data_IF_037142584386
#
_entry.id   IF_037142584386
#
_cell.length_a   1.000
_cell.length_b   1.000
_cell.length_c   1.000
_cell.angle_alpha   90.00
_cell.angle_beta   90.00
_cell.angle_gamma   90.00
#
_symmetry.space_group_name_H-M   'P 1'
#
loop_
_entity.id
_entity.type
_entity.pdbx_description
1 polymer ?
#
# COMPACT_ATOMS: atom_id res chain seq x y z
N UNK A 1 75.64 4.96 62.72
CA UNK A 1 74.13 4.75 63.08
C UNK A 1 73.16 3.54 62.51
N UNK A 2 73.50 3.70 61.03
CA UNK A 2 72.38 2.77 60.19
C UNK A 2 72.39 1.37 60.51
N UNK A 3 73.92 1.05 61.20
CA UNK A 3 73.09 -0.84 61.23
C UNK A 3 72.85 -0.67 62.85
N UNK A 4 72.97 0.09 64.11
CA UNK A 4 71.80 0.17 65.08
C UNK A 4 70.74 0.16 64.72
N UNK A 5 70.38 0.44 63.95
CA UNK A 5 68.69 0.63 63.24
C UNK A 5 67.90 -0.11 62.79
N UNK A 6 69.27 -1.30 61.90
CA UNK A 6 68.85 -2.70 61.52
C UNK A 6 68.93 -3.70 62.35
N UNK A 7 69.52 -3.12 63.67
CA UNK A 7 69.37 -4.57 64.75
C UNK A 7 68.27 -4.28 65.31
N UNK A 8 67.82 -3.12 66.19
CA UNK A 8 66.83 -2.54 66.57
C UNK A 8 65.65 -3.28 65.81
N UNK A 9 65.45 -2.77 64.79
CA UNK A 9 64.33 -3.44 64.03
C UNK A 9 64.30 -4.84 63.86
N UNK A 10 65.08 -5.76 63.67
CA UNK A 10 65.40 -6.92 63.91
C UNK A 10 64.69 -7.68 65.25
N UNK A 11 65.26 -6.87 65.86
CA UNK A 11 64.98 -7.61 67.62
C UNK A 11 63.72 -6.84 67.44
N UNK A 12 62.79 -6.28 67.59
CA UNK A 12 61.75 -5.43 67.40
C UNK A 12 60.41 -6.58 66.56
N UNK A 13 60.87 -6.94 65.32
CA UNK A 13 60.69 -7.72 64.61
C UNK A 13 60.41 -9.39 65.20
N UNK A 14 61.36 -9.69 65.74
CA UNK A 14 61.49 -11.32 66.81
C UNK A 14 60.61 -11.16 67.99
N UNK A 15 60.53 -9.71 68.45
CA UNK A 15 59.35 -9.77 70.03
C UNK A 15 58.46 -9.62 69.20
N UNK A 16 57.86 -8.68 68.50
CA UNK A 16 56.53 -8.79 67.66
C UNK A 16 56.38 -10.35 67.38
N UNK A 17 57.22 -11.20 66.67
CA UNK A 17 56.27 -12.12 66.07
C UNK A 17 56.51 -13.49 67.52
N UNK A 18 57.39 -13.22 68.59
CA UNK A 18 57.32 -13.98 69.84
C UNK A 18 55.67 -14.09 70.56
N UNK A 19 55.50 -12.64 70.84
CA UNK A 19 54.27 -12.42 71.23
C UNK A 19 52.87 -12.34 69.84
N UNK A 20 53.01 -12.36 68.97
CA UNK A 20 51.56 -12.28 68.08
C UNK A 20 51.69 -13.68 67.34
N UNK A 21 52.45 -14.43 67.04
CA UNK A 21 52.50 -16.26 66.80
C UNK A 21 51.36 -16.45 67.75
N UNK A 22 51.50 -16.93 69.32
CA UNK A 22 50.41 -17.81 69.69
C UNK A 22 49.14 -17.18 69.74
N UNK A 23 49.18 -15.58 69.48
CA UNK A 23 47.58 -15.48 69.56
C UNK A 23 46.97 -15.79 68.08
N UNK A 24 47.81 -15.21 66.97
CA UNK A 24 47.55 -15.41 65.90
C UNK A 24 47.64 -17.33 65.56
N UNK A 25 48.10 -17.90 66.17
CA UNK A 25 48.18 -19.43 66.24
C UNK A 25 46.78 -19.67 67.12
N UNK A 26 46.26 -19.45 68.40
CA UNK A 26 44.95 -19.34 69.01
C UNK A 26 43.90 -18.78 67.89
N UNK A 27 43.74 -17.81 67.19
CA UNK A 27 42.92 -17.24 66.53
C UNK A 27 42.52 -18.47 65.48
N UNK A 28 43.43 -18.97 64.58
CA UNK A 28 43.45 -19.85 63.05
C UNK A 28 43.16 -21.15 64.00
N UNK A 29 43.45 -21.68 65.09
CA UNK A 29 42.86 -23.30 65.88
C UNK A 29 41.27 -22.92 65.73
N UNK A 30 40.95 -21.63 66.56
CA UNK A 30 39.54 -21.21 66.83
C UNK A 30 38.60 -21.20 65.41
N UNK A 31 39.28 -20.48 64.28
CA UNK A 31 38.41 -20.47 63.01
C UNK A 31 38.43 -21.76 62.71
N UNK A 32 39.65 -22.43 62.53
CA UNK A 32 39.72 -24.09 62.53
C UNK A 32 38.35 -24.75 62.76
N UNK A 33 37.91 -24.84 64.02
CA UNK A 33 37.03 -25.73 64.92
C UNK A 33 35.85 -24.83 64.95
N UNK A 34 35.45 -23.65 64.11
CA UNK A 34 34.26 -22.63 64.15
C UNK A 34 34.24 -23.45 62.78
N UNK A 35 35.02 -23.29 61.70
CA UNK A 35 34.66 -24.03 60.01
C UNK A 35 34.27 -25.20 60.22
N UNK A 36 35.04 -25.78 60.39
CA UNK A 36 35.19 -27.69 60.27
C UNK A 36 34.20 -28.61 61.36
N UNK A 37 34.28 -27.80 62.60
CA UNK A 37 33.80 -28.77 63.41
C UNK A 37 32.46 -28.46 63.60
N UNK A 38 32.23 -26.78 63.53
CA UNK A 38 30.58 -26.43 63.88
C UNK A 38 29.97 -26.08 62.70
N UNK A 39 30.41 -25.23 61.91
CA UNK A 39 29.67 -25.12 60.57
C UNK A 39 29.46 -25.85 59.65
N UNK A 40 30.09 -26.65 59.25
CA UNK A 40 30.24 -27.89 58.14
C UNK A 40 29.51 -28.85 58.80
N UNK A 41 29.27 -29.39 59.93
CA UNK A 41 28.24 -30.29 60.38
C UNK A 41 27.10 -29.73 60.27
N UNK A 42 26.31 -28.28 60.84
CA UNK A 42 25.23 -27.46 60.89
C UNK A 42 24.68 -27.67 59.16
N UNK A 43 25.39 -26.81 58.63
CA UNK A 43 25.29 -26.76 57.06
C UNK A 43 24.67 -28.11 56.71
N UNK A 44 25.93 -29.29 56.38
CA UNK A 44 25.32 -30.38 56.35
C UNK A 44 23.95 -31.31 56.97
N UNK A 45 23.52 -31.04 58.45
CA UNK A 45 22.47 -30.99 58.94
C UNK A 45 21.08 -30.60 58.02
N UNK A 46 21.35 -28.96 58.13
CA UNK A 46 20.50 -27.92 57.77
C UNK A 46 20.24 -28.23 55.68
N UNK A 47 20.67 -28.60 55.06
CA UNK A 47 20.45 -29.00 53.93
C UNK A 47 19.72 -30.61 53.58
N UNK A 48 20.66 -31.57 54.61
CA UNK A 48 20.19 -33.39 54.33
C UNK A 48 19.26 -33.26 55.30
N UNK A 49 19.06 -32.59 56.13
CA UNK A 49 17.40 -32.80 57.58
C UNK A 49 16.49 -31.64 57.72
N UNK A 50 17.14 -30.70 57.83
CA UNK A 50 15.88 -29.47 57.89
C UNK A 50 15.43 -28.88 57.06
N UNK A 51 16.12 -28.76 55.83
CA UNK A 51 15.78 -27.93 54.61
C UNK A 51 14.95 -28.98 53.78
N UNK A 52 14.58 -30.23 54.08
CA UNK A 52 13.49 -31.29 52.52
C UNK A 52 12.57 -31.39 54.12
N UNK A 53 12.65 -31.70 55.36
CA UNK A 53 11.47 -31.89 56.24
C UNK A 53 10.58 -30.12 56.41
N UNK A 54 11.33 -28.89 56.21
CA UNK A 54 10.77 -28.00 56.57
C UNK A 54 10.04 -27.79 55.08
N UNK A 55 10.49 -28.34 54.09
CA UNK A 55 9.63 -28.20 52.51
C UNK A 55 8.93 -29.06 52.14
N UNK A 56 8.95 -30.60 53.02
CA UNK A 56 7.64 -31.37 53.10
C UNK A 56 6.46 -30.56 54.25
N UNK A 57 6.74 -30.50 55.74
CA UNK A 57 5.56 -29.63 56.04
C UNK A 57 4.97 -28.59 55.56
N UNK A 58 5.64 -27.58 54.91
CA UNK A 58 5.44 -26.32 54.20
C UNK A 58 4.55 -27.01 53.02
N UNK A 59 4.72 -27.92 52.18
CA UNK A 59 4.10 -28.33 50.96
C UNK A 59 2.90 -29.03 51.17
N UNK A 60 2.97 -30.67 52.30
CA UNK A 60 2.06 -31.10 52.25
C UNK A 60 1.09 -30.51 53.48
N UNK A 61 1.83 -30.52 54.41
CA UNK A 61 0.86 -30.31 55.46
C UNK A 61 0.37 -28.60 55.88
N UNK A 62 0.91 -27.46 55.34
CA UNK A 62 0.13 -26.54 54.97
C UNK A 62 -0.54 -26.08 53.85
N UNK A 63 0.37 -26.37 52.54
CA UNK A 63 0.30 -26.22 51.33
C UNK A 63 -1.01 -26.58 50.88
N UNK A 64 -1.32 -28.23 50.67
CA UNK A 64 -2.58 -28.91 50.32
C UNK A 64 -3.36 -28.61 51.44
N UNK A 65 -3.56 -28.67 52.60
CA UNK A 65 -4.65 -27.80 53.42
C UNK A 65 -5.45 -26.86 52.96
N UNK A 66 -4.48 -25.89 52.64
CA UNK A 66 -4.70 -24.40 52.52
C UNK A 66 -5.59 -24.67 51.04
N UNK A 67 -4.82 -24.98 49.87
CA UNK A 67 -5.75 -25.15 48.96
C UNK A 67 -7.06 -25.68 48.57
N UNK A 68 -7.26 -27.14 49.47
CA UNK A 68 -8.75 -27.50 49.63
C UNK A 68 -8.94 -26.78 50.00
N UNK A 69 -8.78 -26.07 51.26
CA UNK A 69 -9.81 -25.57 52.33
C UNK A 69 -9.98 -24.07 51.95
N UNK A 70 -9.44 -23.04 51.30
CA UNK A 70 -9.47 -21.91 50.64
C UNK A 70 -9.95 -21.86 49.32
N UNK A 71 -8.71 -22.71 48.34
CA UNK A 71 -9.49 -22.44 47.06
C UNK A 71 -10.36 -23.36 46.48
N UNK A 72 -10.12 -24.31 46.84
CA UNK A 72 -11.11 -25.46 46.23
C UNK A 72 -12.99 -24.32 46.79
N UNK A 73 -13.19 -24.02 47.71
CA UNK A 73 -14.64 -23.38 48.01
C UNK A 73 -14.95 -22.56 47.79
N UNK A 74 -13.52 -21.49 47.59
CA UNK A 74 -13.44 -20.22 46.60
C UNK A 74 -13.89 -19.69 45.28
N UNK A 75 -13.34 -21.18 44.32
CA UNK A 75 -13.23 -21.69 42.87
C UNK A 75 -14.82 -22.21 42.97
N UNK A 76 -15.43 -22.72 43.56
CA UNK A 76 -16.72 -23.49 43.90
C UNK A 76 -17.66 -22.07 43.69
N UNK A 77 -17.21 -21.07 44.63
CA UNK A 77 -18.36 -20.06 44.87
C UNK A 77 -18.09 -19.43 43.58
N UNK A 78 -16.90 -18.81 42.85
CA UNK A 78 -17.00 -17.82 41.86
C UNK A 78 -17.25 -18.75 40.78
N UNK A 79 -17.53 -20.20 40.50
CA UNK A 79 -18.05 -20.61 39.44
C UNK A 79 -19.73 -20.66 39.51
N UNK A 80 -20.31 -21.28 40.50
CA UNK A 80 -21.72 -21.64 40.58
C UNK A 80 -22.39 -20.35 41.19
N UNK A 81 -22.13 -19.71 42.17
CA UNK A 81 -22.76 -18.25 42.35
C UNK A 81 -22.50 -16.94 42.26
N UNK A 82 -20.98 -16.36 41.81
CA UNK A 82 -20.60 -15.20 41.31
C UNK A 82 -21.10 -15.10 39.99
N UNK A 83 -20.62 -15.79 39.32
CA UNK A 83 -20.59 -15.95 37.75
C UNK A 83 -21.63 -15.67 37.07
N UNK A 84 -23.06 -16.81 37.59
CA UNK A 84 -23.95 -17.03 37.14
C UNK A 84 -25.16 -15.68 38.01
N UNK A 85 -24.63 -14.97 38.98
CA UNK A 85 -25.12 -14.02 39.28
C UNK A 85 -24.80 -12.48 38.14
N UNK A 86 -23.67 -12.31 38.08
CA UNK A 86 -23.08 -11.44 37.77
C UNK A 86 -23.41 -11.41 36.00
N UNK A 87 -23.13 -12.54 35.14
CA UNK A 87 -24.19 -13.35 33.92
C UNK A 87 -25.72 -12.76 34.02
N UNK A 88 -25.98 -12.63 34.99
CA UNK A 88 -27.53 -12.22 35.17
C UNK A 88 -27.89 -10.74 35.37
N UNK A 89 -26.92 -10.21 36.03
CA UNK A 89 -26.98 -8.49 36.17
C UNK A 89 -26.87 -8.10 34.51
N UNK A 90 -25.57 -8.90 34.43
CA UNK A 90 -25.37 -8.25 32.75
C UNK A 90 -26.38 -8.69 32.10
N UNK A 91 -26.98 -10.02 31.64
CA UNK A 91 -28.13 -10.23 30.36
C UNK A 91 -29.19 -9.08 31.08
N UNK A 92 -29.63 -9.14 32.27
CA UNK A 92 -31.15 -8.85 32.17
C UNK A 92 -31.03 -7.17 32.62
N UNK A 93 -30.18 -6.46 33.90
CA UNK A 93 -29.67 -5.10 33.61
C UNK A 93 -28.97 -4.19 32.46
N UNK A 94 -27.84 -4.79 32.23
CA UNK A 94 -27.69 -4.01 31.27
C UNK A 94 -27.40 -3.89 29.68
N UNK A 95 -27.95 -5.62 29.03
CA UNK A 95 -28.39 -5.72 28.26
C UNK A 95 -29.81 -5.12 27.61
N UNK A 96 -30.48 -5.25 28.63
CA UNK A 96 -32.24 -5.12 28.71
C UNK A 96 -31.98 -3.65 29.07
N UNK A 97 -31.24 -2.56 29.59
CA UNK A 97 -31.38 -1.26 29.62
C UNK A 97 -30.56 -0.98 28.53
N UNK A 98 -29.64 -1.37 28.34
CA UNK A 98 -28.66 -1.16 26.72
C UNK A 98 -30.39 -1.04 25.58
N UNK A 99 -30.98 -2.13 24.79
CA UNK A 99 -31.32 -2.49 24.03
C UNK A 99 -33.15 -2.10 23.54
N UNK A 100 -33.55 -1.72 25.03
CA UNK A 100 -35.11 -1.11 25.79
C UNK A 100 -35.23 -0.02 25.54
N UNK A 101 -33.83 0.98 26.14
CA UNK A 101 -33.88 1.99 26.45
C UNK A 101 -33.10 3.14 25.93
N UNK A 102 -31.44 2.59 26.23
CA UNK A 102 -30.28 3.38 25.29
C UNK A 102 -30.61 3.10 23.67
N UNK A 103 -30.86 2.53 23.39
CA UNK A 103 -30.80 2.35 21.87
C UNK A 103 -31.35 3.01 21.17
N UNK A 104 -32.85 2.65 21.51
CA UNK A 104 -33.97 3.33 20.65
C UNK A 104 -33.58 5.24 21.17
N UNK A 105 -33.44 5.16 22.50
CA UNK A 105 -33.09 6.81 23.06
C UNK A 105 -32.33 7.46 21.61
N UNK A 106 -31.08 6.99 21.90
CA UNK A 106 -29.42 7.06 21.03
C UNK A 106 -30.25 7.35 19.71
N UNK A 107 -30.83 6.46 18.83
CA UNK A 107 -31.21 5.90 17.65
C UNK A 107 -31.81 7.45 16.90
N UNK A 108 -33.15 7.18 18.15
CA UNK A 108 -34.04 8.48 17.86
C UNK A 108 -34.07 9.79 18.04
N UNK A 109 -32.89 10.34 18.87
CA UNK A 109 -32.92 11.38 18.78
C UNK A 109 -31.76 11.80 18.53
N UNK A 110 -30.87 11.02 17.77
CA UNK A 110 -28.98 11.63 17.54
C UNK A 110 -29.05 10.98 16.41
N UNK A 111 -29.22 9.90 16.19
CA UNK A 111 -28.74 9.01 14.88
C UNK A 111 -29.74 9.69 13.76
N UNK A 112 -31.31 9.65 13.76
CA UNK A 112 -32.17 9.73 13.07
C UNK A 112 -32.28 11.24 12.75
N UNK A 113 -32.33 12.27 13.62
CA UNK A 113 -31.68 13.61 13.41
C UNK A 113 -30.85 14.02 12.30
N UNK A 114 -29.53 13.66 12.74
CA UNK A 114 -28.25 13.75 11.86
C UNK A 114 -28.04 12.81 10.22
N UNK A 115 -29.14 11.75 10.53
CA UNK A 115 -29.64 11.35 8.91
C UNK A 115 -30.32 11.74 8.00
N UNK A 116 -30.84 12.75 8.56
CA UNK A 116 -32.38 13.34 8.26
C UNK A 116 -31.46 14.62 7.79
N UNK A 117 -31.26 15.14 8.64
CA UNK A 117 -29.95 16.42 8.48
C UNK A 117 -28.98 16.41 6.96
N UNK A 118 -28.37 15.06 7.07
CA UNK A 118 -27.29 14.86 6.31
C UNK A 118 -27.98 14.65 4.39
N UNK A 119 -28.94 14.24 4.58
CA UNK A 119 -30.19 13.45 3.54
C UNK A 119 -30.85 14.61 2.82
N UNK A 120 -31.33 15.82 3.68
CA UNK A 120 -32.35 16.62 3.41
C UNK A 120 -31.50 18.18 3.50
N UNK A 121 -30.57 18.28 4.40
CA UNK A 121 -29.49 19.48 3.81
C UNK A 121 -28.66 19.71 3.52
N UNK A 122 -27.46 18.85 3.35
CA UNK A 122 -25.96 18.85 2.97
C UNK A 122 -25.94 18.11 1.93
N UNK A 123 -26.73 16.82 1.41
CA UNK A 123 -26.91 16.11 0.52
C UNK A 123 -27.70 16.72 -0.39
N UNK A 124 -28.60 17.73 0.07
CA UNK A 124 -29.39 18.65 -1.18
C UNK A 124 -28.47 19.55 -1.42
N UNK A 125 -27.86 20.24 -0.92
CA UNK A 125 -26.57 21.45 -1.28
C UNK A 125 -25.98 20.59 -1.78
N UNK A 126 -25.07 19.86 -1.95
CA UNK A 126 -23.96 19.69 -2.66
C UNK A 126 -24.31 19.07 -3.85
N UNK A 127 -26.25 18.58 -3.97
CA UNK A 127 -26.53 17.83 -5.16
C UNK A 127 -26.61 19.12 -6.08
N UNK A 128 -27.38 19.57 -5.57
CA UNK A 128 -27.26 21.18 -6.47
C UNK A 128 -26.34 22.05 -6.52
N UNK A 129 -24.83 22.19 -5.63
CA UNK A 129 -23.95 22.50 -5.97
C UNK A 129 -23.11 21.98 -7.47
N UNK A 130 -23.30 20.75 -7.65
CA UNK A 130 -22.67 19.52 -8.69
C UNK A 130 -23.72 20.18 -9.74
N UNK A 131 -24.83 19.61 -9.67
CA UNK A 131 -26.06 19.62 -10.92
C UNK A 131 -25.49 21.90 -12.00
N UNK A 132 -26.11 22.38 -10.72
CA UNK A 132 -26.46 23.77 -11.45
C UNK A 132 -25.16 24.46 -11.43
N UNK A 133 -23.63 24.52 -10.55
CA UNK A 133 -22.34 25.00 -10.71
C UNK A 133 -21.38 24.24 -11.20
N UNK A 134 -20.87 22.67 -11.13
CA UNK A 134 -20.12 22.18 -11.32
C UNK A 134 -20.41 21.62 -13.22
N UNK A 135 -21.30 20.76 -13.21
CA UNK A 135 -22.01 20.54 -14.54
C UNK A 135 -21.93 21.69 -15.51
N UNK A 136 -22.90 23.07 -15.09
CA UNK A 136 -22.97 23.79 -16.17
C UNK A 136 -21.62 24.48 -16.09
N UNK A 137 -20.44 24.76 -15.84
CA UNK A 137 -19.31 25.48 -15.79
C UNK A 137 -18.40 24.43 -16.64
N UNK A 138 -18.49 22.69 -16.18
CA UNK A 138 -17.93 21.73 -17.11
C UNK A 138 -18.14 21.67 -18.41
N UNK A 139 -19.77 21.97 -18.58
CA UNK A 139 -20.09 21.76 -20.38
C UNK A 139 -19.99 23.24 -20.95
N UNK A 140 -19.90 24.77 -20.61
CA UNK A 140 -19.70 25.55 -21.12
C UNK A 140 -17.89 25.75 -21.47
N UNK A 141 -17.68 24.97 -20.38
CA UNK A 141 -15.39 24.69 -20.96
C UNK A 141 -15.19 24.07 -21.71
N UNK A 142 -15.99 22.76 -21.73
CA UNK A 142 -16.06 22.07 -22.78
C UNK A 142 -15.80 22.13 -23.76
N UNK A 143 -17.02 23.37 -24.03
CA UNK A 143 -17.45 24.25 -25.41
C UNK A 143 -16.29 24.95 -25.72
N UNK A 144 -15.88 26.00 -25.03
CA UNK A 144 -14.97 26.60 -24.53
C UNK A 144 -13.89 26.56 -25.62
N UNK A 145 -13.18 25.02 -25.17
CA UNK A 145 -12.16 24.05 -25.31
C UNK A 145 -12.26 23.69 -26.81
N UNK A 146 -13.34 23.31 -27.14
CA UNK A 146 -13.63 22.59 -28.35
C UNK A 146 -13.76 23.91 -29.38
N UNK A 147 -13.93 25.05 -28.92
CA UNK A 147 -13.92 25.68 -30.24
C UNK A 147 -12.89 26.44 -30.17
N UNK A 148 -11.91 26.43 -29.15
CA UNK A 148 -10.26 27.15 -29.40
C UNK A 148 -9.71 25.45 -30.70
N UNK A 149 -9.97 24.68 -29.88
CA UNK A 149 -9.20 23.51 -30.85
C UNK A 149 -9.73 23.85 -32.76
N UNK A 150 -11.29 24.21 -32.92
CA UNK A 150 -11.13 24.33 -33.77
C UNK A 150 -10.79 25.44 -34.92
N UNK A 151 -10.28 26.86 -33.69
CA UNK A 151 -10.12 27.93 -34.66
C UNK A 151 -8.74 27.77 -34.58
N UNK A 152 -7.85 26.94 -33.61
CA UNK A 152 -6.58 26.44 -34.26
C UNK A 152 -6.52 25.77 -35.12
N UNK A 153 -7.02 24.55 -35.15
CA UNK A 153 -7.15 23.58 -36.52
C UNK A 153 -7.04 24.18 -37.80
N UNK A 154 -8.23 25.12 -37.80
CA UNK A 154 -8.14 25.73 -39.09
C UNK A 154 -7.27 26.92 -39.25
N UNK A 155 -6.61 27.72 -38.47
CA UNK A 155 -5.26 28.33 -38.58
C UNK A 155 -4.35 27.44 -38.75
N UNK A 156 -4.00 26.21 -38.07
CA UNK A 156 -3.03 25.45 -38.97
C UNK A 156 -3.27 25.14 -40.30
N UNK A 157 -4.60 24.62 -41.04
CA UNK A 157 -4.93 24.27 -42.08
C UNK A 157 -4.45 25.27 -43.08
N UNK A 158 -4.63 26.71 -42.55
CA UNK A 158 -4.89 28.11 -43.44
C UNK A 158 -3.04 27.86 -43.40
N UNK A 159 -2.48 28.14 -42.48
CA UNK A 159 -1.21 28.48 -42.58
C UNK A 159 0.06 27.44 -43.00
N UNK A 160 -0.46 25.86 -43.23
CA UNK A 160 0.43 24.55 -43.35
C UNK A 160 -0.31 24.51 -44.27
N UNK A 161 -1.39 23.91 -44.69
CA UNK A 161 -1.95 23.19 -45.96
C UNK A 161 -1.95 24.04 -47.36
N UNK A 162 -1.74 25.20 -47.05
CA UNK A 162 -2.21 26.19 -48.14
C UNK A 162 -1.05 26.31 -48.90
N UNK A 163 -0.31 26.73 -47.80
CA UNK A 163 1.48 26.88 -49.13
C UNK A 163 2.12 25.39 -49.23
N UNK A 164 1.82 24.12 -48.32
CA UNK A 164 2.14 22.76 -49.09
C UNK A 164 1.49 22.66 -50.31
N UNK A 165 0.03 23.07 -50.63
CA UNK A 165 -0.50 22.64 -51.67
C UNK A 165 -0.74 23.37 -52.91
N UNK A 166 0.42 24.27 -52.43
CA UNK A 166 0.25 25.29 -53.59
C UNK A 166 2.02 25.08 -54.15
N UNK A 167 3.13 24.86 -53.13
CA UNK A 167 3.76 23.71 -53.13
C UNK A 167 3.60 22.62 -54.29
N UNK A 168 3.09 22.12 -53.89
CA UNK A 168 2.79 20.61 -54.43
C UNK A 168 2.34 20.95 -56.08
N UNK A 169 1.33 21.44 -56.16
CA UNK A 169 0.41 21.78 -57.40
C UNK A 169 1.89 22.61 -58.18
N UNK A 170 2.49 23.78 -57.63
CA UNK A 170 3.59 24.41 -58.37
C UNK A 170 4.66 23.53 -58.93
N UNK A 171 5.21 22.89 -58.03
CA UNK A 171 6.57 22.50 -58.28
C UNK A 171 6.36 21.04 -58.92
N UNK A 172 5.49 20.30 -58.46
CA UNK A 172 5.09 18.71 -58.90
C UNK A 172 3.74 18.87 -60.13
N UNK A 173 2.75 19.52 -59.66
CA UNK A 173 1.68 19.52 -60.60
C UNK A 173 2.13 19.86 -62.57
N UNK A 174 2.17 20.93 -62.05
CA UNK A 174 2.33 21.71 -63.87
C UNK A 174 3.12 21.36 -64.13
N UNK A 175 4.47 21.06 -63.62
CA UNK A 175 5.49 20.63 -64.33
C UNK A 175 5.02 18.87 -65.09
N UNK A 176 4.58 18.45 -64.18
CA UNK A 176 4.60 17.04 -64.51
C UNK A 176 3.67 16.67 -65.94
N UNK A 177 2.21 17.80 -65.76
CA UNK A 177 1.13 18.06 -66.55
C UNK A 177 2.07 18.58 -67.83
N UNK A 178 2.72 19.74 -67.73
CA UNK A 178 3.32 20.23 -69.05
C UNK A 178 4.07 18.70 -69.92
N UNK A 179 4.89 18.14 -69.23
CA UNK A 179 5.55 16.45 -69.69
C UNK A 179 4.57 15.85 -69.90
N UNK A 180 3.34 15.57 -69.28
CA UNK A 180 2.10 14.59 -70.04
C UNK A 180 1.73 15.31 -71.48
N UNK A 181 1.46 16.82 -71.51
CA UNK A 181 0.94 17.77 -72.39
C UNK A 181 2.01 17.36 -73.59
N UNK A 182 3.30 17.95 -73.50
CA UNK A 182 4.20 18.20 -74.47
C UNK A 182 4.89 17.13 -74.88
N UNK A 183 5.34 16.12 -73.81
CA UNK A 183 6.29 14.94 -74.14
C UNK A 183 5.37 13.68 -74.63
N UNK A 184 4.29 13.61 -74.25
CA UNK A 184 3.08 12.23 -74.69
C UNK A 184 2.21 12.65 -75.35
N UNK A 185 1.29 13.50 -74.77
CA UNK A 185 0.53 14.08 -76.07
C UNK A 185 0.14 14.48 -76.86
N UNK A 186 0.79 15.29 -77.20
CA UNK A 186 1.12 16.43 -78.71
C UNK A 186 1.77 15.13 -79.22
N UNK A 187 2.79 14.67 -79.87
CA UNK A 187 3.68 13.57 -80.40
C UNK A 187 2.67 12.56 -80.49
N UNK A 188 1.98 11.75 -79.88
CA UNK A 188 1.10 11.03 -79.92
C UNK A 188 -0.26 11.56 -80.89
N UNK A 189 -1.11 12.52 -80.85
CA UNK A 189 -1.60 13.46 -81.71
C UNK A 189 -1.15 13.72 -82.88
N UNK A 190 0.35 13.99 -83.32
CA UNK A 190 0.99 14.19 -84.42
C UNK A 190 1.23 13.00 -85.04
N UNK A 191 1.03 11.99 -84.62
CA UNK A 191 1.11 10.39 -84.99
C UNK A 191 0.21 10.21 -85.57
N UNK A 192 -1.34 10.28 -84.97
CA UNK A 192 -2.41 9.75 -84.51
C UNK A 192 -3.31 10.54 -86.09
N UNK A 193 -2.77 11.87 -86.16
CA UNK A 193 -3.21 12.68 -87.22
C UNK A 193 -2.67 12.53 -88.82
N UNK A 194 -1.31 11.98 -88.52
CA UNK A 194 -0.66 12.43 -90.10
C UNK A 194 0.07 10.37 -90.53
N UNK A 195 -0.27 10.06 -89.82
CA UNK A 195 0.36 8.42 -89.59
C UNK A 195 -1.12 7.38 -89.89
N UNK A 196 -1.91 7.83 -88.48
CA UNK A 196 -2.79 6.80 -88.91
C UNK A 196 -4.02 7.26 -89.25
N UNK A 197 -4.44 7.95 -88.90
CA UNK A 197 -5.66 9.18 -89.56
C UNK A 197 -5.79 9.18 -91.20
N UNK A 198 -4.72 9.29 -92.14
CA UNK A 198 -4.79 9.31 -93.57
C UNK A 198 -5.68 7.84 -94.18
N UNK A 199 -4.36 6.77 -93.93
CA UNK A 199 -4.68 5.42 -93.85
C UNK A 199 -6.65 5.03 -93.42
N UNK A 200 -6.47 5.07 -92.26
CA UNK A 200 -8.25 4.93 -91.71
C UNK A 200 -8.96 6.18 -92.82
N UNK A 201 -9.29 7.09 -92.84
CA UNK A 201 -9.92 8.03 -93.56
C UNK A 201 -9.89 6.88 -94.84
N UNK A 202 -8.60 6.90 -95.88
CA UNK A 202 -8.94 6.47 -97.07
C UNK A 202 -9.57 5.24 -96.62
N UNK A 203 -9.67 4.35 -95.97
CA UNK A 203 -9.84 2.97 -95.74
C UNK A 203 -11.81 2.78 -95.71
N UNK A 204 -11.92 4.10 -94.88
CA UNK A 204 -13.27 4.35 -94.68
C UNK A 204 -14.00 4.80 -95.61
N UNK A 205 -13.22 5.46 -96.17
CA UNK A 205 -13.94 6.52 -97.34
C UNK A 205 -14.20 5.51 -98.72
N UNK A 206 -13.21 4.75 -98.83
CA UNK A 206 -13.15 3.67 -100.36
C UNK A 206 -13.38 2.47 -99.95
N UNK A 207 -13.76 1.84 -99.01
CA UNK A 207 -13.67 0.25 -98.78
C UNK A 207 -15.31 0.12 -98.14
N UNK A 208 -14.91 0.70 -96.79
CA UNK A 208 -16.10 0.46 -95.99
C UNK A 208 -17.43 0.99 -96.15
N UNK A 209 -17.35 2.48 -96.42
CA UNK A 209 -18.72 3.02 -97.32
C UNK A 209 -19.27 2.52 -98.41
N UNK A 210 -18.57 2.51 -99.46
CA UNK A 210 -19.13 1.96 -100.76
C UNK A 210 -19.91 0.65 -100.51
N UNK A 211 -18.66 -0.46 -99.56
CA UNK A 211 -19.32 -1.65 -99.13
C UNK A 211 -20.67 -1.78 -98.56
N UNK A 212 -20.85 -0.63 -97.65
CA UNK A 212 -21.87 -0.38 -96.53
C UNK A 212 -23.14 -0.19 -97.69
N UNK A 213 -23.12 1.24 -98.78
CA UNK A 213 -23.68 1.10 -99.77
C UNK A 213 -24.40 0.46 -100.79
N UNK A 214 -23.80 -0.79 -100.89
CA UNK A 214 -23.72 -1.81 -101.94
C UNK A 214 -24.54 -2.69 -100.93
N UNK A 215 -23.62 -2.88 -99.94
CA UNK A 215 -24.66 -3.46 -98.96
C UNK A 215 -26.40 -3.64 -98.76
N UNK A 216 -26.45 -1.83 -98.59
CA UNK A 216 -28.11 -1.66 -98.41
C UNK A 216 -28.83 -2.06 -99.84
N UNK A 217 -28.26 -1.94 -101.10
CA UNK A 217 -28.89 -1.99 -102.07
C UNK A 217 -28.96 -3.16 -102.55
N UNK A 218 -28.40 -4.53 -101.91
CA UNK A 218 -29.12 -5.56 -102.41
C UNK A 218 -29.94 -6.51 -101.09
N UNK A 219 -30.11 -5.60 -100.13
CA UNK A 219 -31.20 -5.91 -99.22
C UNK A 219 -32.32 -4.83 -99.18
N UNK A 220 -33.07 -4.53 -99.82
CA UNK A 220 -33.92 -3.54 -100.14
C UNK A 220 -34.67 -4.28 -101.54
#
# INVERSE_FOLDING_TARGET
>A
MEEFGKIVKGLARGIALVIYFPFYFIYKVIEWIWIYLIMTPCQWLWIHILEPVIRFILKYIIGYPLYYVIWLPLSWLWQYVLLPVLLFIWRYLFVWVWSTILYPVIYYIIIYPIVWLWKHGIYAIFNWIWNEVIVVVAHWSYVAVAWLFRVIGQGLYYILWIPIRWITITLIWIPLKWISVNLIYLPLKWIYQHIIAPPFRWLHNHIWKPTATWFKDIFQ
#
